data_IF_986273386338
#
_entry.id   IF_986273386338
#
_cell.length_a   1.000
_cell.length_b   1.000
_cell.length_c   1.000
_cell.angle_alpha   90.00
_cell.angle_beta   90.00
_cell.angle_gamma   90.00
#
_symmetry.space_group_name_H-M   'P 1'
#
loop_
_entity.id
_entity.type
_entity.pdbx_description
1 polymer ?
#
# COMPACT_ATOMS: atom_id res chain seq x y z
N UNK A 1 -11.08 28.33 2.74
CA UNK A 1 -10.49 26.87 2.72
C UNK A 1 -10.38 26.21 1.60
N UNK A 2 -9.17 26.10 0.32
CA UNK A 2 -9.24 24.97 -0.19
C UNK A 2 -8.82 23.92 0.40
N UNK A 3 -9.49 22.86 0.57
CA UNK A 3 -8.67 21.43 1.43
C UNK A 3 -7.81 21.15 -0.10
N UNK A 4 -6.86 20.44 -0.31
CA UNK A 4 -5.72 19.97 -0.93
C UNK A 4 -6.55 18.49 -1.21
N UNK A 5 -7.07 18.82 -2.75
CA UNK A 5 -7.62 17.31 -2.96
C UNK A 5 -6.69 15.84 -2.62
N UNK A 6 -6.81 14.49 -2.26
CA UNK A 6 -6.30 13.77 -1.94
C UNK A 6 -6.44 12.48 -3.09
N UNK A 7 -5.36 12.10 -3.67
CA UNK A 7 -5.21 11.37 -4.98
C UNK A 7 -5.60 9.55 -3.95
N UNK A 8 -6.21 9.20 -4.90
CA UNK A 8 -6.82 7.64 -4.31
C UNK A 8 -5.87 6.31 -5.00
N UNK A 9 -5.18 5.34 -4.62
CA UNK A 9 -4.29 4.90 -4.50
C UNK A 9 -5.27 4.02 -5.44
N UNK A 10 -4.66 3.18 -5.99
CA UNK A 10 -5.09 1.91 -7.09
C UNK A 10 -5.35 0.63 -6.56
N UNK A 11 -6.26 -0.09 -6.83
CA UNK A 11 -6.21 -1.73 -5.93
C UNK A 11 -5.37 -2.35 -6.23
N UNK A 12 -5.01 -3.39 -5.38
CA UNK A 12 -3.65 -4.58 -5.90
C UNK A 12 -4.59 -5.81 -5.49
N UNK A 13 -4.60 -6.87 -6.77
CA UNK A 13 -5.28 -7.94 -6.48
C UNK A 13 -4.61 -9.08 -7.21
N UNK A 14 -3.32 -8.88 -7.69
CA UNK A 14 -2.31 -9.87 -8.23
C UNK A 14 -2.27 -9.66 -9.42
N UNK A 15 -3.34 -9.20 -10.13
CA UNK A 15 -3.26 -9.34 -11.76
C UNK A 15 -1.61 -8.32 -12.40
N UNK A 16 -1.41 -7.13 -11.48
CA UNK A 16 -0.61 -6.82 -11.81
C UNK A 16 0.55 -7.26 -11.09
N UNK A 17 1.44 -7.08 -11.81
CA UNK A 17 3.10 -7.22 -11.02
C UNK A 17 3.33 -6.42 -9.68
N UNK A 18 3.28 -6.83 -8.55
CA UNK A 18 3.81 -5.74 -7.28
C UNK A 18 4.94 -4.96 -7.57
N UNK A 19 5.85 -5.10 -8.64
CA UNK A 19 6.67 -4.05 -8.86
C UNK A 19 6.31 -2.61 -9.78
N UNK A 20 5.18 -3.03 -10.36
CA UNK A 20 4.25 -1.75 -11.40
C UNK A 20 3.36 -1.25 -10.14
N UNK A 21 2.88 -1.80 -9.73
CA UNK A 21 1.98 -1.40 -8.67
C UNK A 21 2.54 -0.56 -7.78
N UNK A 22 3.70 -1.05 -6.88
CA UNK A 22 4.53 0.12 -5.96
C UNK A 22 5.22 1.00 -6.48
N UNK A 23 5.66 1.01 -7.74
CA UNK A 23 5.78 2.48 -8.61
C UNK A 23 4.64 3.20 -8.35
N UNK A 24 3.48 2.91 -9.00
CA UNK A 24 2.21 3.77 -8.72
C UNK A 24 1.71 3.77 -7.79
N UNK A 25 1.70 3.13 -6.83
CA UNK A 25 1.93 3.93 -5.32
C UNK A 25 2.60 4.52 -4.57
N UNK A 26 3.80 4.55 -4.96
CA UNK A 26 4.90 5.32 -4.34
C UNK A 26 4.59 7.27 -5.28
N UNK A 27 4.12 7.19 -6.51
CA UNK A 27 3.78 7.94 -7.04
C UNK A 27 2.35 9.02 -6.75
N UNK A 28 1.66 8.64 -6.27
CA UNK A 28 0.17 8.67 -5.56
C UNK A 28 0.80 9.33 -4.07
N UNK A 29 1.82 8.72 -3.54
CA UNK A 29 1.86 8.72 -1.87
C UNK A 29 2.80 9.99 -2.11
N UNK A 30 3.66 10.16 -2.89
CA UNK A 30 4.60 11.33 -2.95
C UNK A 30 3.56 12.45 -3.23
N UNK A 31 2.73 12.37 -4.42
CA UNK A 31 1.87 13.48 -4.06
C UNK A 31 0.71 13.83 -3.21
N UNK A 32 0.48 13.25 -2.47
CA UNK A 32 -0.58 13.22 -0.99
C UNK A 32 0.37 13.69 0.01
N UNK A 33 2.47 13.30 -0.10
CA UNK A 33 3.15 13.96 1.26
C UNK A 33 2.62 13.14 2.03
N UNK A 34 2.58 11.75 1.90
CA UNK A 34 1.77 10.59 2.90
C UNK A 34 3.29 10.01 3.48
N UNK A 35 3.52 10.22 5.02
CA UNK A 35 4.46 9.43 5.88
C UNK A 35 4.03 8.00 5.98
N UNK A 36 5.24 7.61 5.79
CA UNK A 36 5.44 5.65 6.16
C UNK A 36 4.05 5.23 6.60
N UNK A 37 3.71 5.66 8.14
CA UNK A 37 2.59 5.21 8.38
C UNK A 37 1.46 5.22 7.75
N UNK A 38 0.98 6.28 6.80
CA UNK A 38 0.19 6.77 5.93
C UNK A 38 -0.07 5.60 4.68
N UNK A 39 1.25 5.28 4.41
CA UNK A 39 1.85 4.66 2.99
C UNK A 39 1.13 2.82 3.53
N UNK A 40 2.00 2.73 4.76
CA UNK A 40 1.41 1.62 5.08
C UNK A 40 -0.05 0.84 5.10
N UNK A 41 -0.41 1.79 6.15
CA UNK A 41 -2.13 1.53 6.52
C UNK A 41 -3.05 1.54 4.78
N UNK A 42 -2.42 2.68 3.88
CA UNK A 42 -3.39 2.80 2.30
C UNK A 42 -2.77 1.68 1.36
N UNK A 43 -1.86 1.07 1.83
CA UNK A 43 -0.89 -0.43 1.27
C UNK A 43 -2.09 -1.15 1.54
N UNK A 44 -2.31 -1.63 2.92
CA UNK A 44 -3.13 -2.75 3.04
C UNK A 44 -4.48 -2.32 2.79
N UNK A 45 -5.18 -1.24 2.52
CA UNK A 45 -6.10 -0.80 2.34
C UNK A 45 -6.40 -1.11 0.96
N UNK A 46 -5.46 -1.17 -0.17
CA UNK A 46 -5.10 -1.46 -1.50
C UNK A 46 -4.92 -2.54 -1.75
N UNK A 47 -5.44 -3.57 -0.32
CA UNK A 47 -5.07 -5.27 -1.23
C UNK A 47 -6.07 -5.48 -1.21
N UNK A 48 -6.40 -6.28 -2.06
CA UNK A 48 -8.09 -7.32 -2.77
C UNK A 48 -7.42 -8.68 -2.63
N UNK A 49 -8.38 -9.85 -3.01
CA UNK A 49 -8.56 -10.80 -3.61
C UNK A 49 -7.10 -11.89 -2.96
N UNK A 50 -6.59 -12.34 -3.77
CA UNK A 50 -5.27 -13.35 -3.01
C UNK A 50 -4.36 -12.61 -2.79
N UNK A 51 -4.09 -11.17 -3.57
CA UNK A 51 -3.04 -10.07 -2.54
C UNK A 51 -3.30 -10.04 -1.38
N UNK A 52 -4.35 -9.90 -0.88
CA UNK A 52 -4.97 -9.67 0.70
C UNK A 52 -4.64 -10.66 1.59
N UNK A 53 -4.48 -12.09 1.08
CA UNK A 53 -4.45 -13.26 1.73
C UNK A 53 -2.72 -13.10 2.67
N UNK A 54 -1.52 -12.31 2.19
CA UNK A 54 -0.73 -12.28 2.36
C UNK A 54 -0.03 -11.89 3.49
N UNK A 55 -1.62 -10.88 4.27
CA UNK A 55 -1.25 -10.35 5.04
C UNK A 55 -1.71 -11.05 6.58
N UNK A 56 -2.04 -12.44 6.39
CA UNK A 56 -2.32 -13.47 7.32
C UNK A 56 -1.18 -13.52 7.89
N UNK A 57 0.23 -13.80 7.28
CA UNK A 57 0.98 -14.14 7.83
C UNK A 57 1.58 -12.88 8.89
N UNK A 58 1.11 -11.81 9.03
CA UNK A 58 1.94 -10.82 9.40
C UNK A 58 1.13 -10.03 10.85
N UNK A 59 1.69 -10.27 12.03
CA UNK A 59 0.84 -9.50 13.07
C UNK A 59 0.59 -8.45 12.58
N UNK A 60 -0.60 -8.47 13.69
CA UNK A 60 -1.47 -6.83 13.68
C UNK A 60 -0.65 -5.49 14.00
N UNK A 61 0.22 -5.67 14.82
CA UNK A 61 1.01 -4.77 15.01
C UNK A 61 1.90 -4.20 14.32
N UNK A 62 2.40 -4.91 13.06
CA UNK A 62 3.54 -4.94 11.89
C UNK A 62 2.62 -4.30 10.85
N UNK A 63 1.37 -4.44 10.57
CA UNK A 63 0.77 -3.48 9.50
C UNK A 63 0.83 -2.19 9.67
N UNK A 64 1.57 -1.87 10.50
CA UNK A 64 1.75 -0.37 10.33
C UNK A 64 3.15 -0.18 9.76
N UNK A 65 3.86 -0.86 9.71
CA UNK A 65 5.29 -1.00 9.82
C UNK A 65 5.91 -1.23 7.84
N UNK A 66 6.08 -0.25 7.46
CA UNK A 66 5.63 -0.35 5.63
C UNK A 66 6.31 -1.22 5.07
N UNK A 67 7.94 -1.34 5.06
CA UNK A 67 9.41 -1.99 5.14
C UNK A 67 8.59 -3.71 5.28
N UNK A 68 8.07 -4.31 6.85
CA UNK A 68 7.63 -5.37 6.55
C UNK A 68 6.67 -5.78 5.66
N UNK A 69 5.25 -4.69 5.24
CA UNK A 69 4.52 -5.28 4.27
C UNK A 69 5.36 -5.51 2.94
N UNK A 70 5.65 -4.14 2.54
CA UNK A 70 6.26 -4.28 1.05
C UNK A 70 7.34 -5.39 0.38
N UNK A 71 8.06 -6.22 2.00
CA UNK A 71 9.20 -7.58 2.04
C UNK A 71 7.99 -8.79 1.39
N UNK A 72 7.20 -8.71 2.74
CA UNK A 72 6.23 -9.75 2.50
C UNK A 72 5.23 -10.12 1.08
N UNK A 73 5.12 -8.40 0.49
CA UNK A 73 4.54 -8.59 -1.23
C UNK A 73 5.37 -8.90 -1.76
N UNK A 74 7.22 -8.78 -1.98
CA UNK A 74 7.69 -9.02 -3.14
C UNK A 74 8.37 -10.43 -3.03
N UNK A 75 8.08 -11.34 -1.84
CA UNK A 75 8.38 -12.82 -2.26
C UNK A 75 7.31 -13.77 -2.82
#
# INVERSE_FOLDING_TARGET
MYSRPTVKPLTFDGQTSWSVFKTQFDVVSSSNEWTNRVKARQLVASLRGSAAEVLQGIPAGNLTDLTTIERTLES
#
